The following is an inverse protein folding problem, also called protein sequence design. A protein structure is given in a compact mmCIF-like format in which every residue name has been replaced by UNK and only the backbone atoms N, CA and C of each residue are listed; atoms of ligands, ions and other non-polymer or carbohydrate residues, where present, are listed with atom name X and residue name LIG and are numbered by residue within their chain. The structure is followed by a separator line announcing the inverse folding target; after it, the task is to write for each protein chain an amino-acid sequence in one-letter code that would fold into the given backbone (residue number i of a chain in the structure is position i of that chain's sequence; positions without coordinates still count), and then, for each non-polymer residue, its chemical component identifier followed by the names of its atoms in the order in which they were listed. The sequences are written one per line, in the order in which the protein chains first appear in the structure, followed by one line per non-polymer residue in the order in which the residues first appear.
data_IF_553943101854
#
_entry.id   IF_553943101854
#
_cell.length_a   1.000
_cell.length_b   1.000
_cell.length_c   1.000
_cell.angle_alpha   90.00
_cell.angle_beta   90.00
_cell.angle_gamma   90.00
#
_symmetry.space_group_name_H-M   'P 1'
#
loop_
_entity.id
_entity.type
_entity.pdbx_description
1 polymer ?
#
# COMPACT_ATOMS: atom_id res chain seq x y z
N UNK A 1 -1.74 -53.45 21.27
CA UNK A 1 -1.13 -51.85 21.19
C UNK A 1 -1.63 -51.67 19.72
N UNK A 2 -2.51 -50.69 19.55
CA UNK A 2 -3.31 -50.05 18.54
C UNK A 2 -2.13 -48.50 18.39
N UNK A 3 -1.28 -48.49 16.89
CA UNK A 3 -0.61 -47.32 16.79
C UNK A 3 -1.50 -46.63 15.80
N UNK A 4 -1.84 -45.74 16.00
CA UNK A 4 -2.61 -44.60 15.54
C UNK A 4 -1.52 -43.87 14.48
N UNK A 5 -1.83 -43.94 13.32
CA UNK A 5 -0.93 -42.58 12.03
C UNK A 5 -1.10 -41.80 12.54
N UNK A 6 -0.45 -40.97 13.01
CA UNK A 6 -0.82 -39.15 12.96
C UNK A 6 -0.16 -38.70 11.54
N UNK A 7 -1.61 -38.43 10.75
CA UNK A 7 -1.19 -38.32 9.65
C UNK A 7 -0.80 -36.38 9.57
N UNK A 8 0.58 -36.02 9.60
CA UNK A 8 1.21 -34.81 9.66
C UNK A 8 0.74 -34.32 8.25
N UNK A 9 -0.32 -33.64 8.10
CA UNK A 9 -0.98 -32.40 7.20
C UNK A 9 0.45 -31.48 7.12
N UNK A 10 1.37 -32.20 5.78
CA UNK A 10 2.23 -31.13 5.69
C UNK A 10 1.50 -29.43 4.96
N UNK A 11 1.46 -29.12 5.63
CA UNK A 11 0.52 -27.25 5.12
C UNK A 11 1.28 -27.31 3.96
N UNK A 12 1.53 -27.59 2.77
CA UNK A 12 2.37 -26.70 2.00
C UNK A 12 2.29 -24.80 1.73
N UNK A 13 3.05 -24.45 2.35
CA UNK A 13 3.22 -22.57 2.20
C UNK A 13 3.70 -22.82 0.69
N UNK A 14 2.43 -22.67 -0.27
CA UNK A 14 2.61 -22.56 -1.42
C UNK A 14 3.39 -21.03 -1.39
N UNK A 15 4.64 -20.64 -1.51
CA UNK A 15 5.67 -19.33 -1.92
C UNK A 15 4.78 -18.77 -3.17
N UNK A 16 3.43 -18.74 -2.96
CA UNK A 16 2.65 -17.96 -4.13
C UNK A 16 3.16 -16.33 -4.02
N UNK A 17 2.74 -16.09 -5.29
CA UNK A 17 2.75 -14.22 -5.64
C UNK A 17 1.89 -13.99 -4.85
N UNK A 18 1.75 -12.98 -4.02
CA UNK A 18 0.94 -12.36 -2.72
C UNK A 18 -0.63 -11.79 -4.05
N UNK A 19 -1.38 -13.14 -3.31
CA UNK A 19 -2.93 -13.29 -4.13
C UNK A 19 -3.85 -12.45 -3.35
N UNK A 20 -4.67 -11.80 -3.61
CA UNK A 20 -5.37 -11.02 -3.04
C UNK A 20 -6.44 -10.81 -3.83
N UNK A 21 -7.95 -10.39 -2.71
CA UNK A 21 -9.41 -10.14 -3.59
C UNK A 21 -9.27 -8.79 -3.75
N UNK A 22 -9.92 -8.08 -4.93
CA UNK A 22 -9.80 -6.76 -4.74
C UNK A 22 -11.11 -6.32 -6.02
N UNK A 23 -11.30 -4.71 -5.86
CA UNK A 23 -11.80 -4.26 -6.85
C UNK A 23 -10.91 -3.47 -7.76
N UNK A 24 -11.10 -2.86 -9.27
CA UNK A 24 -10.16 -2.61 -10.08
C UNK A 24 -11.26 -1.30 -10.49
N UNK A 25 -10.41 -0.37 -10.26
CA UNK A 25 -11.18 1.21 -10.72
C UNK A 25 -10.73 1.43 -11.95
N UNK A 26 -11.01 1.35 -13.20
CA UNK A 26 -10.40 1.78 -14.80
C UNK A 26 -10.83 3.19 -14.45
N UNK A 27 -9.88 3.57 -15.36
CA UNK A 27 -10.19 5.36 -15.51
C UNK A 27 -11.55 5.80 -16.98
N UNK A 28 -11.76 4.59 -17.35
CA UNK A 28 -13.28 4.90 -17.93
C UNK A 28 -14.74 4.47 -17.01
N UNK A 29 -14.34 4.77 -16.20
CA UNK A 29 -15.42 4.20 -14.61
C UNK A 29 -15.47 3.19 -14.72
N UNK A 30 -15.28 2.00 -15.25
CA UNK A 30 -15.80 0.55 -15.31
C UNK A 30 -15.05 -0.04 -13.88
N UNK A 31 -15.69 -0.88 -13.11
CA UNK A 31 -15.02 -2.15 -12.18
C UNK A 31 -14.86 -2.97 -12.52
N UNK A 32 -14.03 -3.97 -12.13
CA UNK A 32 -13.58 -5.10 -12.46
C UNK A 32 -13.29 -5.72 -10.68
N UNK A 33 -14.21 -6.33 -10.54
CA UNK A 33 -14.39 -7.19 -9.42
C UNK A 33 -13.12 -8.66 -9.29
N UNK A 34 -12.63 -8.77 -8.51
CA UNK A 34 -11.25 -9.64 -8.22
C UNK A 34 -11.87 -10.69 -7.49
N UNK A 35 -13.01 -11.19 -7.08
CA UNK A 35 -13.64 -12.01 -5.60
C UNK A 35 -14.04 -13.52 -5.56
N UNK A 36 -14.14 -14.37 -4.95
CA UNK A 36 -14.38 -16.06 -4.84
C UNK A 36 -12.89 -16.55 -5.56
N UNK A 37 -13.14 -17.58 -7.07
CA UNK A 37 -12.29 -18.01 -7.42
C UNK A 37 -11.10 -17.08 -8.23
N UNK A 38 -11.49 -16.11 -8.00
CA UNK A 38 -10.22 -15.22 -8.86
C UNK A 38 -9.22 -14.67 -7.80
N UNK A 39 -8.38 -14.31 -8.33
CA UNK A 39 -6.98 -13.69 -7.35
C UNK A 39 -6.16 -12.27 -8.11
N UNK A 40 -6.54 -11.61 -7.66
CA UNK A 40 -5.39 -10.39 -7.88
C UNK A 40 -4.33 -10.29 -7.62
N UNK A 41 -3.33 -10.46 -8.31
CA UNK A 41 -1.89 -9.67 -8.28
C UNK A 41 -1.37 -8.93 -7.20
N UNK A 42 -0.71 -8.73 -6.04
CA UNK A 42 -0.26 -7.50 -5.38
C UNK A 42 0.30 -6.60 -6.19
N UNK A 43 0.48 -5.42 -6.57
CA UNK A 43 0.90 -4.63 -7.58
C UNK A 43 2.87 -4.50 -7.03
N UNK A 44 3.33 -4.57 -7.95
CA UNK A 44 4.81 -4.47 -7.91
C UNK A 44 5.26 -3.11 -8.65
N UNK A 45 6.50 -2.82 -8.01
CA UNK A 45 6.61 -1.80 -9.06
C UNK A 45 6.50 -0.91 -9.84
N UNK A 46 6.73 -1.31 -11.40
CA UNK A 46 5.80 -0.94 -12.26
C UNK A 46 5.01 -1.73 -12.81
N UNK A 47 4.40 -1.22 -13.91
CA UNK A 47 4.00 -1.76 -14.76
C UNK A 47 2.20 -2.35 -14.48
N UNK A 48 2.26 -3.23 -15.02
CA UNK A 48 0.99 -4.31 -15.43
C UNK A 48 0.21 -4.41 -13.64
N UNK A 49 -1.06 -4.45 -13.80
CA UNK A 49 -2.12 -5.43 -12.64
C UNK A 49 -2.18 -6.48 -13.38
N UNK A 50 -1.99 -7.95 -12.36
CA UNK A 50 -2.94 -9.27 -13.28
C UNK A 50 -3.86 -9.63 -12.54
N UNK A 51 -4.62 -10.09 -13.01
CA UNK A 51 -5.89 -11.27 -12.58
C UNK A 51 -5.83 -12.42 -12.83
N UNK A 52 -5.44 -13.36 -11.92
CA UNK A 52 -5.91 -14.58 -12.46
C UNK A 52 -7.14 -15.49 -12.32
N UNK A 53 -7.94 -15.51 -13.36
CA UNK A 53 -9.52 -15.93 -13.52
C UNK A 53 -9.13 -17.42 -12.95
N UNK A 54 -9.83 -18.06 -12.58
CA UNK A 54 -9.96 -19.43 -11.39
C UNK A 54 -8.53 -19.67 -10.71
N UNK A 55 -8.02 -18.83 -10.22
CA UNK A 55 -6.89 -18.93 -9.38
C UNK A 55 -6.25 -20.55 -8.88
N UNK A 56 -7.09 -21.27 -8.68
CA UNK A 56 -7.26 -22.28 -7.92
C UNK A 56 -7.43 -23.77 -8.84
N UNK A 57 -7.36 -23.26 -10.42
CA UNK A 57 -7.77 -24.24 -11.14
C UNK A 57 -6.21 -24.84 -12.13
N UNK A 58 -5.84 -25.81 -12.17
CA UNK A 58 -4.45 -25.78 -12.68
C UNK A 58 -4.79 -25.33 -14.15
N UNK A 59 -6.02 -24.55 -14.68
CA UNK A 59 -6.12 -24.36 -16.32
C UNK A 59 -6.60 -22.51 -16.05
N UNK A 60 -5.64 -22.22 -15.42
CA UNK A 60 -6.01 -20.45 -15.20
C UNK A 60 -5.79 -19.74 -16.25
N UNK A 61 -6.77 -19.07 -16.11
CA UNK A 61 -6.41 -17.71 -17.64
C UNK A 61 -6.08 -16.41 -16.38
N UNK A 62 -5.23 -15.77 -17.42
CA UNK A 62 -4.22 -14.64 -17.07
C UNK A 62 -4.62 -13.06 -18.07
N UNK A 63 -5.54 -12.12 -16.95
CA UNK A 63 -6.03 -11.23 -17.71
C UNK A 63 -5.10 -9.84 -16.98
N UNK A 64 -4.88 -8.85 -18.24
CA UNK A 64 -3.67 -8.04 -17.61
C UNK A 64 -4.09 -6.83 -18.21
N UNK A 65 -3.84 -6.06 -17.30
CA UNK A 65 -4.09 -4.18 -17.24
C UNK A 65 -3.09 -3.39 -17.29
N UNK A 66 -2.70 -2.74 -17.96
CA UNK A 66 -1.80 -1.55 -17.98
C UNK A 66 -2.08 -0.38 -17.31
N UNK A 67 -1.16 0.11 -16.35
CA UNK A 67 -1.71 0.54 -15.18
C UNK A 67 -1.92 2.41 -15.53
N UNK A 68 -1.77 2.76 -16.83
CA UNK A 68 -2.16 3.82 -17.34
C UNK A 68 -3.73 3.70 -17.51
N UNK A 69 -4.31 2.83 -17.60
CA UNK A 69 -6.03 2.24 -17.56
C UNK A 69 -6.22 2.34 -16.13
N UNK A 70 -6.04 2.55 -15.26
CA UNK A 70 -6.34 1.70 -14.10
C UNK A 70 -6.24 3.42 -13.39
N UNK A 71 -7.46 3.78 -12.47
CA UNK A 71 -7.60 5.00 -11.94
C UNK A 71 -6.65 3.92 -10.57
N UNK A 72 -7.53 3.77 -9.56
CA UNK A 72 -7.06 2.79 -8.22
C UNK A 72 -7.73 1.36 -8.61
N UNK A 73 -6.97 0.76 -7.25
CA UNK A 73 -7.19 -0.87 -6.93
C UNK A 73 -7.30 -1.00 -5.32
N UNK A 74 -8.64 -0.88 -4.84
CA UNK A 74 -8.39 -1.71 -3.70
C UNK A 74 -8.96 -3.13 -3.53
N UNK A 75 -7.76 -3.60 -2.15
CA UNK A 75 -7.90 -5.06 -2.14
C UNK A 75 -7.56 -5.79 -0.43
N UNK A 76 -8.00 -6.76 -0.67
CA UNK A 76 -7.51 -7.51 1.29
C UNK A 76 -7.46 -8.71 0.52
N UNK A 77 -7.06 -9.25 1.73
CA UNK A 77 -6.77 -10.40 1.88
C UNK A 77 -7.55 -11.66 2.20
N UNK A 78 -8.09 -12.83 1.22
CA UNK A 78 -9.69 -13.39 1.69
C UNK A 78 -9.90 -13.71 3.24
N UNK A 79 -8.47 -14.29 3.96
CA UNK A 79 -8.87 -14.49 5.28
C UNK A 79 -8.64 -13.26 5.96
N UNK A 80 -8.53 -12.04 5.50
CA UNK A 80 -8.59 -10.96 6.47
C UNK A 80 -9.23 -9.69 5.85
N UNK A 81 -10.82 -9.64 5.46
CA UNK A 81 -11.12 -9.09 4.46
C UNK A 81 -11.35 -7.36 4.84
N UNK A 82 -11.29 -7.32 6.45
CA UNK A 82 -11.05 -5.96 6.66
C UNK A 82 -9.97 -5.01 6.66
N UNK A 83 -8.95 -6.02 6.41
CA UNK A 83 -7.75 -5.26 5.94
C UNK A 83 -7.66 -4.56 4.59
N UNK A 84 -8.47 -3.79 3.95
CA UNK A 84 -8.39 -3.25 3.26
C UNK A 84 -7.44 -2.24 2.60
N UNK A 85 -7.25 -2.29 1.51
CA UNK A 85 -5.77 -1.19 1.18
C UNK A 85 -5.96 -0.85 0.01
N UNK A 86 -5.92 0.44 -0.57
CA UNK A 86 -5.84 1.41 -1.84
C UNK A 86 -4.52 1.22 -2.74
N UNK A 87 -4.62 0.65 -3.86
CA UNK A 87 -2.98 1.53 -4.46
C UNK A 87 -3.37 2.21 -5.84
N UNK A 88 -2.96 3.34 -5.70
CA UNK A 88 -3.13 4.44 -7.15
C UNK A 88 -1.58 4.26 -7.70
N UNK A 89 -1.63 3.78 -9.10
CA UNK A 89 -0.39 3.67 -10.25
C UNK A 89 0.40 5.20 -10.62
N UNK A 90 1.36 5.69 -10.41
CA UNK A 90 2.08 6.60 -11.03
C UNK A 90 2.76 6.23 -11.91
N UNK A 91 3.50 7.23 -12.85
CA UNK A 91 3.99 7.30 -13.92
C UNK A 91 5.35 7.18 -13.33
N UNK A 92 5.99 7.54 -12.28
CA UNK A 92 6.76 7.59 -11.11
C UNK A 92 6.54 8.20 -9.91
N UNK A 93 6.61 6.91 -8.80
CA UNK A 93 8.04 6.21 -9.08
C UNK A 93 7.01 4.51 -9.21
N UNK A 94 5.73 4.66 -9.64
CA UNK A 94 4.95 3.51 -10.04
C UNK A 94 3.85 2.99 -8.65
N UNK A 95 3.41 2.19 -8.21
CA UNK A 95 2.38 1.45 -7.77
C UNK A 95 2.56 2.23 -6.19
N UNK A 96 1.60 3.14 -5.79
CA UNK A 96 2.04 3.46 -4.30
C UNK A 96 0.64 2.88 -3.68
N UNK A 97 0.80 2.47 -2.47
CA UNK A 97 -0.32 2.55 -1.01
C UNK A 97 -0.67 3.45 -0.71
N UNK A 98 -1.89 3.61 -1.33
CA UNK A 98 -2.46 4.99 -0.36
C UNK A 98 -2.76 4.31 1.45
N UNK A 99 -1.94 5.43 2.38
CA UNK A 99 -1.94 5.02 3.15
C UNK A 99 -2.79 5.84 4.16
N UNK A 100 -2.90 7.23 3.94
CA UNK A 100 -3.88 7.89 4.84
C UNK A 100 -4.49 8.72 3.54
N UNK A 101 -6.09 9.37 3.37
CA UNK A 101 -6.37 9.79 2.67
C UNK A 101 -7.87 10.62 3.75
N UNK A 102 -7.59 12.16 3.84
CA UNK A 102 -8.59 12.84 3.67
C UNK A 102 -9.14 14.22 2.91
N UNK A 103 -9.94 14.93 3.27
CA UNK A 103 -10.52 15.49 2.43
C UNK A 103 -9.58 16.08 1.48
N UNK A 104 -8.29 16.57 2.74
CA UNK A 104 -7.24 17.95 2.18
C UNK A 104 -5.98 17.28 1.96
N UNK A 105 -5.73 16.11 1.97
CA UNK A 105 -4.40 15.82 2.06
C UNK A 105 -4.66 13.81 1.68
N UNK A 106 -3.86 13.27 0.30
CA UNK A 106 -3.48 12.26 0.29
C UNK A 106 -1.99 11.86 0.77
N UNK A 107 -1.91 10.89 1.39
CA UNK A 107 -0.30 10.46 1.70
C UNK A 107 -0.25 9.05 1.30
N UNK A 108 0.67 8.54 0.66
CA UNK A 108 1.17 7.47 -0.05
C UNK A 108 2.18 6.86 0.38
N UNK A 109 2.73 5.54 0.49
CA UNK A 109 3.64 4.78 0.70
C UNK A 109 4.02 4.16 -0.39
N UNK A 110 5.08 4.27 -1.37
CA UNK A 110 5.87 3.70 -2.26
C UNK A 110 6.76 2.99 -1.63
N UNK A 111 6.85 1.19 -2.22
CA UNK A 111 8.04 0.00 -1.57
C UNK A 111 8.66 -0.33 -2.93
N UNK A 112 10.02 0.13 -2.95
CA UNK A 112 10.74 -0.23 -3.76
C UNK A 112 10.30 -1.74 -4.42
N UNK A 113 10.62 -2.81 -3.44
CA UNK A 113 10.22 -3.88 -3.34
C UNK A 113 8.58 -4.72 -3.65
N UNK A 114 7.82 -3.56 -4.06
CA UNK A 114 6.51 -3.87 -3.87
C UNK A 114 5.63 -4.40 -2.46
N UNK A 115 4.83 -4.91 -2.34
CA UNK A 115 3.77 -5.25 -1.30
C UNK A 115 3.77 -6.50 -1.11
N UNK A 116 3.44 -7.25 0.36
CA UNK A 116 3.25 -8.63 0.91
C UNK A 116 2.07 -8.67 1.94
N UNK A 117 2.05 -9.89 2.15
CA UNK A 117 0.64 -10.15 2.64
C UNK A 117 1.60 -10.50 4.22
N UNK A 118 1.39 -10.23 5.02
CA UNK A 118 1.74 -10.68 6.58
C UNK A 118 1.04 -12.02 7.34
N UNK A 119 1.55 -12.41 8.59
CA UNK A 119 1.06 -13.48 9.01
C UNK A 119 -0.45 -13.31 9.30
N UNK A 120 -0.69 -12.41 9.63
CA UNK A 120 -2.19 -11.92 10.09
C UNK A 120 -3.22 -11.62 8.86
N UNK A 121 -2.60 -11.62 7.38
CA UNK A 121 -3.44 -11.39 6.46
C UNK A 121 -3.06 -9.83 6.00
N UNK A 122 -2.63 -9.38 6.66
CA UNK A 122 -2.35 -7.88 6.60
C UNK A 122 -1.36 -7.51 5.29
N UNK A 123 -2.10 -6.70 4.57
CA UNK A 123 -1.15 -5.80 3.57
C UNK A 123 -0.28 -4.96 3.49
N UNK A 124 1.07 -5.38 3.61
CA UNK A 124 2.00 -4.10 3.95
C UNK A 124 2.71 -3.75 2.84
N UNK A 125 4.04 -3.17 2.93
CA UNK A 125 5.70 -3.54 2.00
C UNK A 125 6.37 -4.61 2.77
N UNK A 126 7.00 -5.06 1.58
CA UNK A 126 7.47 -6.20 1.39
C UNK A 126 8.89 -6.34 2.30
N UNK A 127 8.66 -7.26 3.43
CA UNK A 127 9.68 -7.85 4.19
C UNK A 127 10.19 -9.49 4.16
N UNK A 128 11.83 -9.76 3.28
CA UNK A 128 11.88 -10.42 3.96
C UNK A 128 11.47 -11.00 4.76
N UNK A 129 11.04 -12.75 4.81
CA UNK A 129 11.08 -13.32 5.90
C UNK A 129 12.07 -13.97 6.59
N UNK A 130 12.04 -13.99 8.14
CA UNK A 130 14.14 -13.93 8.79
C UNK A 130 15.03 -13.39 8.32
N UNK A 131 15.10 -12.06 8.03
CA UNK A 131 15.77 -11.10 7.53
C UNK A 131 15.25 -9.77 8.19
N UNK A 132 16.05 -8.64 8.62
CA UNK A 132 15.90 -7.33 9.16
C UNK A 132 15.54 -6.43 7.42
N UNK A 133 15.60 -6.90 6.83
CA UNK A 133 16.26 -6.73 5.76
C UNK A 133 14.40 -5.91 4.68
N UNK A 134 13.88 -4.89 5.11
CA UNK A 134 12.74 -4.29 4.67
C UNK A 134 13.29 -3.59 3.66
N UNK A 135 11.99 -3.26 2.60
CA UNK A 135 12.04 -2.84 1.16
C UNK A 135 12.36 -1.16 1.57
N UNK A 136 12.86 -0.23 0.66
CA UNK A 136 12.97 0.93 1.13
C UNK A 136 12.08 2.16 0.56
N UNK A 137 11.07 2.26 1.36
CA UNK A 137 9.76 3.28 1.54
C UNK A 137 9.79 4.79 1.31
N UNK A 138 9.34 5.21 0.53
CA UNK A 138 9.48 7.00 0.30
C UNK A 138 7.54 6.89 0.78
N UNK A 139 8.18 8.37 1.38
CA UNK A 139 6.09 8.66 1.25
C UNK A 139 6.11 9.74 0.42
N UNK A 140 5.04 9.70 -0.16
CA UNK A 140 4.45 10.85 -0.85
C UNK A 140 3.38 11.49 -0.67
N UNK A 141 3.02 12.72 -0.45
CA UNK A 141 2.14 13.63 -0.59
C UNK A 141 1.51 14.37 -1.51
N UNK A 142 0.42 15.00 -1.08
CA UNK A 142 -0.19 15.87 -2.20
C UNK A 142 -1.70 16.05 -1.48
N UNK A 143 -1.81 17.28 -1.59
CA UNK A 143 -2.82 18.31 -1.38
C UNK A 143 -3.75 18.39 -2.29
N UNK A 144 -5.03 18.51 -1.54
CA UNK A 144 -6.51 18.18 -2.30
C UNK A 144 -6.24 19.70 -3.23
N UNK A 145 -6.44 19.26 -4.87
CA UNK A 145 -6.49 20.61 -6.03
C UNK A 145 -4.66 20.32 -6.52
N UNK A 146 -3.53 19.95 -5.73
CA UNK A 146 -2.46 19.73 -6.59
C UNK A 146 -2.73 18.79 -7.04
N UNK A 147 -1.73 18.37 -8.56
CA UNK A 147 -1.21 17.62 -9.70
C UNK A 147 -0.60 16.63 -9.00
N UNK A 148 1.01 17.40 -8.89
CA UNK A 148 1.96 16.39 -8.53
C UNK A 148 2.04 15.50 -7.03
N UNK A 149 2.66 14.71 -6.87
CA UNK A 149 3.29 14.63 -5.24
C UNK A 149 4.41 14.87 -4.66
N UNK A 150 4.73 15.80 -3.49
CA UNK A 150 5.71 15.63 -3.06
C UNK A 150 6.52 14.76 -2.39
N UNK A 151 7.42 14.33 -2.61
CA UNK A 151 8.34 13.15 -1.97
C UNK A 151 8.85 13.60 -0.64
N UNK A 152 8.46 13.15 0.34
CA UNK A 152 9.31 13.49 1.97
C UNK A 152 10.19 12.98 2.05
N UNK A 153 11.06 11.64 1.10
CA UNK A 153 11.80 11.08 1.44
C UNK A 153 11.85 8.92 1.96
N UNK A 154 13.22 8.97 1.23
CA UNK A 154 13.34 7.35 1.36
C UNK A 154 13.78 7.25 2.99
N UNK A 155 13.36 6.53 3.49
CA UNK A 155 13.22 5.89 5.22
C UNK A 155 14.98 6.44 5.59
N UNK A 156 16.03 6.10 5.01
CA UNK A 156 16.86 5.78 5.27
C UNK A 156 18.07 7.29 5.12
N UNK A 157 18.06 8.35 3.86
CA UNK A 157 18.83 9.35 3.99
C UNK A 157 18.68 10.63 4.64
N UNK A 158 17.15 10.86 5.20
CA UNK A 158 16.72 12.04 6.01
C UNK A 158 16.66 11.44 7.52
N UNK A 159 17.65 12.56 8.59
CA UNK A 159 17.03 12.12 9.71
C UNK A 159 15.71 12.58 9.97
N UNK A 160 15.28 12.24 11.19
CA UNK A 160 13.54 12.24 11.90
C UNK A 160 14.00 13.89 11.78
N UNK A 161 14.55 14.38 12.38
CA UNK A 161 14.02 16.26 12.51
C UNK A 161 13.68 16.50 10.73
N UNK A 162 14.82 16.56 9.82
CA UNK A 162 14.62 16.82 8.55
C UNK A 162 13.59 16.37 7.93
N UNK A 163 13.23 15.52 8.18
CA UNK A 163 11.42 14.33 7.49
C UNK A 163 10.62 15.21 8.01
N UNK A 164 10.49 15.61 9.49
CA UNK A 164 9.43 16.56 10.01
C UNK A 164 9.30 17.89 9.71
N UNK A 165 10.58 18.53 9.79
CA UNK A 165 10.37 19.98 8.81
C UNK A 165 10.49 20.15 7.53
N UNK A 166 10.12 19.06 6.52
CA UNK A 166 9.88 18.98 5.17
C UNK A 166 8.22 18.63 5.66
N UNK A 167 7.60 17.88 6.10
CA UNK A 167 6.64 18.21 6.27
C UNK A 167 5.70 18.95 6.72
N UNK A 168 6.29 19.87 8.01
CA UNK A 168 5.88 20.96 8.58
C UNK A 168 6.14 22.20 7.46
N UNK A 169 6.83 22.18 6.92
CA UNK A 169 6.78 23.10 6.01
C UNK A 169 5.61 23.08 4.48
N UNK A 170 5.32 22.03 4.12
CA UNK A 170 4.33 21.32 2.84
C UNK A 170 2.74 21.42 3.68
N UNK A 171 2.67 21.66 5.12
CA UNK A 171 1.92 22.10 5.47
C UNK A 171 1.76 22.96 6.06
N UNK A 172 2.27 24.31 5.69
CA UNK A 172 2.55 25.26 6.68
C UNK A 172 1.23 26.39 6.55
N UNK A 173 0.28 25.87 5.30
CA UNK A 173 -1.44 26.29 5.37
C UNK A 173 -1.98 26.11 7.03
N UNK A 174 -2.10 25.07 7.28
CA UNK A 174 -1.65 24.39 8.56
C UNK A 174 -0.71 24.76 9.69
N UNK A 175 -0.65 26.35 10.77
CA UNK A 175 0.13 26.76 11.48
C UNK A 175 0.49 25.98 12.53
N UNK A 176 -0.62 25.68 13.32
CA UNK A 176 -0.77 24.90 14.33
C UNK A 176 -0.32 23.41 14.04
N UNK A 177 -0.49 22.69 13.00
CA UNK A 177 -0.28 21.42 12.56
C UNK A 177 0.79 21.49 12.10
N UNK A 178 1.94 22.20 12.07
CA UNK A 178 3.28 22.59 11.01
C UNK A 178 3.80 22.52 12.30
N UNK A 179 3.69 23.60 13.55
CA UNK A 179 4.20 23.58 14.41
C UNK A 179 4.54 22.27 15.79
N UNK A 180 2.97 21.59 15.97
CA UNK A 180 2.79 20.20 16.15
C UNK A 180 3.81 19.34 15.57
N UNK A 181 3.95 19.39 14.65
CA UNK A 181 5.15 18.53 13.62
C UNK A 181 6.25 18.98 13.69
N UNK A 182 6.63 19.69 14.02
CA UNK A 182 8.59 20.33 14.30
C UNK A 182 8.93 20.09 16.06
N UNK A 183 7.84 20.12 16.56
CA UNK A 183 8.15 19.66 18.63
C UNK A 183 7.96 18.36 18.41
N UNK A 184 7.46 17.46 17.72
CA UNK A 184 7.20 16.29 17.68
C UNK A 184 7.89 15.62 17.83
N UNK A 185 8.61 14.22 19.10
CA UNK A 185 10.04 13.64 18.71
C UNK A 185 9.12 12.25 18.39
N UNK A 186 8.25 12.14 17.84
CA UNK A 186 7.52 10.84 17.15
C UNK A 186 8.18 10.31 15.74
N UNK A 187 8.30 8.99 15.70
CA UNK A 187 8.64 8.32 14.86
C UNK A 187 8.02 8.61 13.10
N UNK A 188 8.62 8.47 12.12
CA UNK A 188 8.20 8.61 10.97
C UNK A 188 6.68 8.48 10.64
N UNK A 189 6.13 7.44 11.03
CA UNK A 189 4.92 7.22 10.85
C UNK A 189 3.61 7.24 11.69
N UNK A 190 4.28 7.75 12.89
CA UNK A 190 3.59 8.77 14.04
C UNK A 190 3.23 9.77 13.36
N UNK A 191 4.13 10.73 12.90
CA UNK A 191 4.32 11.85 12.04
C UNK A 191 3.58 12.24 11.39
N UNK A 192 3.46 10.92 10.34
CA UNK A 192 2.19 10.96 8.81
C UNK A 192 1.26 10.48 9.68
N UNK A 193 1.01 10.21 10.72
CA UNK A 193 -0.57 10.18 11.41
C UNK A 193 -0.94 11.33 11.84
N UNK A 194 -0.11 12.66 12.02
CA UNK A 194 -0.60 13.65 12.39
C UNK A 194 -0.91 14.23 11.32
N UNK A 195 -0.85 14.17 10.36
CA UNK A 195 -1.59 14.40 8.90
C UNK A 195 -2.77 14.04 8.87
N UNK A 196 -3.59 13.53 9.54
CA UNK A 196 -5.21 13.55 9.89
C UNK A 196 -5.98 14.29 10.32
N UNK A 197 -4.92 15.58 10.91
CA UNK A 197 -5.96 16.24 11.46
C UNK A 197 -5.25 17.98 10.23
N UNK A 198 -5.05 17.74 9.50
CA UNK A 198 -4.74 18.68 8.50
C UNK A 198 -5.85 19.38 7.53
N UNK A 199 -6.08 20.73 7.81
CA UNK A 199 -7.10 21.22 7.89
C UNK A 199 -7.18 22.95 7.20
N UNK A 200 -6.84 23.17 5.99
CA UNK A 200 -5.91 24.48 5.62
C UNK A 200 -7.60 25.60 5.57
N UNK A 201 -8.90 24.86 5.99
CA UNK A 201 -9.60 26.02 5.86
C UNK A 201 -10.21 26.41 7.39
N UNK A 202 -9.15 26.49 8.37
CA UNK A 202 -9.00 26.54 9.64
C UNK A 202 -8.54 28.06 10.02
N UNK A 203 -7.76 28.61 8.79
CA UNK A 203 -7.76 29.94 8.99
C UNK A 203 -7.59 30.84 7.77
#
# INVERSE_FOLDING_TARGET
FLLLPILLAAVASVRGASLVEGRIYLKNGSVIECVGDDRLQLPKRFGKLTILRDAFRKTKAKEIFQSGEIDSVVCWHAQSPEHIRKFIPAESPGWMWVYLETPHICVCIYSEKGYGIDSNGGIQVWQRQGTFSQSRTAYYLKKTGEKEFLTVGAANRNTKDVFRERIARYVGDDPELAERIRLSSAIRSKTIQLLRDYDPTKY
#
